data_IF_734637430586
#
_entry.id   IF_734637430586
#
_cell.length_a   1.000
_cell.length_b   1.000
_cell.length_c   1.000
_cell.angle_alpha   90.00
_cell.angle_beta   90.00
_cell.angle_gamma   90.00
#
_symmetry.space_group_name_H-M   'P 1'
#
loop_
_entity.id
_entity.type
_entity.pdbx_description
1 polymer ?
#
# COMPACT_ATOMS: atom_id res chain seq x y z
N UNK A 1 -3.86 -19.88 7.95
CA UNK A 1 -4.32 -19.42 8.93
C UNK A 1 -4.19 -20.51 10.55
N UNK A 2 -2.92 -20.47 10.98
CA UNK A 2 -3.04 -21.52 12.54
C UNK A 2 -4.17 -20.40 13.58
N UNK A 3 -4.11 -19.25 13.51
CA UNK A 3 -5.06 -18.70 14.74
C UNK A 3 -5.95 -17.73 13.83
N UNK A 4 -6.92 -17.28 14.74
CA UNK A 4 -7.89 -16.34 14.80
C UNK A 4 -7.96 -14.93 13.88
N UNK A 5 -6.26 -14.80 14.44
CA UNK A 5 -5.73 -13.10 13.54
C UNK A 5 -4.19 -13.20 13.88
N UNK A 6 -3.18 -12.75 13.16
CA UNK A 6 -2.39 -12.93 12.82
C UNK A 6 -2.06 -11.52 12.66
N UNK A 7 -0.70 -11.51 12.78
CA UNK A 7 0.20 -10.05 12.69
C UNK A 7 1.59 -10.12 11.33
N UNK A 8 1.82 -9.13 10.91
CA UNK A 8 2.78 -9.36 10.18
C UNK A 8 3.52 -7.93 10.34
N UNK A 9 4.62 -7.71 9.68
CA UNK A 9 5.51 -6.37 9.69
C UNK A 9 6.12 -6.73 7.86
N UNK A 10 5.98 -6.18 7.13
CA UNK A 10 6.98 -5.99 6.06
C UNK A 10 7.49 -4.76 5.70
N UNK A 11 8.90 -5.31 5.14
CA UNK A 11 9.66 -3.85 4.82
C UNK A 11 10.15 -4.02 3.33
N UNK A 12 9.97 -3.26 2.41
CA UNK A 12 10.40 -3.55 0.94
C UNK A 12 11.53 -2.44 0.54
N UNK A 13 12.57 -2.97 0.31
CA UNK A 13 13.75 -1.87 -0.77
C UNK A 13 12.90 -1.78 -1.77
N UNK A 14 12.34 -2.76 -2.39
CA UNK A 14 12.02 -2.04 -4.05
C UNK A 14 10.04 -1.89 -3.87
N UNK A 15 10.23 -1.27 -5.21
CA UNK A 15 8.53 -1.91 -5.82
C UNK A 15 8.33 -3.01 -5.71
N UNK A 16 6.80 -3.45 -5.46
CA UNK A 16 6.39 -4.53 -4.91
C UNK A 16 4.90 -4.37 -5.73
N UNK A 17 4.81 -4.69 -7.52
CA UNK A 17 3.42 -4.72 -7.93
C UNK A 17 3.15 -5.60 -7.37
N UNK A 18 1.70 -5.60 -6.71
CA UNK A 18 0.64 -6.38 -6.42
C UNK A 18 -0.18 -6.50 -7.55
N UNK A 19 -0.44 -8.25 -7.70
CA UNK A 19 -1.78 -8.97 -8.16
C UNK A 19 -2.66 -8.67 -7.86
N UNK A 20 -3.89 -8.27 -8.62
CA UNK A 20 -4.87 -8.18 -8.20
C UNK A 20 -5.76 -9.48 -7.97
N UNK A 21 -6.19 -9.88 -6.52
CA UNK A 21 -6.37 -11.33 -6.37
C UNK A 21 -7.54 -11.05 -5.91
N UNK A 22 -8.39 -11.95 -5.04
CA UNK A 22 -9.54 -11.87 -4.21
C UNK A 22 -8.56 -12.47 -2.64
N UNK A 23 -8.86 -11.86 -1.61
CA UNK A 23 -8.51 -11.24 -0.40
C UNK A 23 -9.65 -12.63 0.30
N UNK A 24 -9.27 -14.10 1.05
CA UNK A 24 -9.99 -15.06 1.29
C UNK A 24 -10.53 -14.71 2.67
N UNK A 25 -10.09 -13.23 3.67
CA UNK A 25 -10.10 -13.12 4.79
C UNK A 25 -10.01 -11.47 5.24
N UNK A 26 -10.64 -11.27 6.37
CA UNK A 26 -10.28 -9.97 6.25
C UNK A 26 -8.75 -9.31 6.58
N UNK A 27 -8.92 -7.91 6.45
CA UNK A 27 -7.22 -7.52 6.44
C UNK A 27 -6.95 -5.88 6.48
N UNK A 28 -6.88 -5.76 7.59
CA UNK A 28 -6.37 -4.02 8.06
C UNK A 28 -4.75 -4.22 7.66
N UNK A 29 -4.79 -3.34 6.24
CA UNK A 29 -3.43 -3.11 6.19
C UNK A 29 -2.89 -1.50 6.42
N UNK A 30 -1.56 -1.12 6.98
CA UNK A 30 -0.90 -0.19 8.12
C UNK A 30 0.25 0.31 7.55
N UNK A 31 -0.11 1.60 7.13
CA UNK A 31 1.76 2.87 6.41
C UNK A 31 2.18 2.48 7.63
N UNK A 32 3.43 2.28 7.88
CA UNK A 32 4.22 2.87 9.32
C UNK A 32 5.17 3.37 8.88
N UNK A 33 5.79 3.69 7.17
CA UNK A 33 6.25 4.38 6.64
C UNK A 33 6.34 4.16 5.15
N UNK A 34 7.02 5.63 4.44
CA UNK A 34 6.82 5.35 3.09
C UNK A 34 5.17 5.77 2.43
N UNK A 35 5.26 4.95 1.27
CA UNK A 35 3.93 4.71 1.03
C UNK A 35 3.28 3.69 0.32
N UNK A 36 2.04 3.18 -0.34
CA UNK A 36 1.52 2.32 -0.61
C UNK A 36 0.41 2.61 -2.18
N UNK A 37 0.08 1.92 -3.08
CA UNK A 37 -1.23 2.31 -3.67
C UNK A 37 -1.99 0.82 -3.42
N UNK A 38 -3.12 1.03 -2.57
CA UNK A 38 -4.27 0.32 -3.20
C UNK A 38 -5.29 0.56 -4.47
N UNK A 39 -5.42 -0.57 -4.98
CA UNK A 39 -6.32 -0.65 -6.11
C UNK A 39 -7.52 -1.43 -5.78
N UNK A 40 -8.65 -0.96 -5.37
CA UNK A 40 -10.38 -1.79 -4.97
C UNK A 40 -10.91 -1.02 -5.95
N UNK A 41 -11.89 -2.32 -6.68
CA UNK A 41 -12.78 -2.14 -7.47
C UNK A 41 -11.99 -1.15 -8.67
N UNK A 42 -12.98 -0.19 -9.26
CA UNK A 42 -11.73 1.10 -10.50
C UNK A 42 -11.13 1.71 -9.63
N UNK A 43 -10.88 2.05 -8.12
CA UNK A 43 -10.20 3.25 -7.54
C UNK A 43 -9.18 2.58 -7.38
N UNK A 44 -8.25 3.61 -7.62
CA UNK A 44 -6.62 3.05 -6.71
C UNK A 44 -6.13 4.15 -5.70
N UNK A 45 -6.20 4.58 -4.73
CA UNK A 45 -5.57 5.25 -4.04
C UNK A 45 -4.43 5.32 -3.44
N UNK A 46 -3.96 6.08 -2.69
CA UNK A 46 -2.44 6.44 -2.22
C UNK A 46 -2.66 5.77 -0.96
N UNK A 47 -1.63 5.16 0.28
CA UNK A 47 -2.04 4.76 1.00
C UNK A 47 -0.32 5.60 2.13
N UNK A 48 -0.34 7.17 2.20
CA UNK A 48 0.74 7.06 2.83
C UNK A 48 1.20 6.86 4.41
N UNK A 49 2.54 7.07 4.83
CA UNK A 49 2.60 7.05 6.20
C UNK A 49 1.54 7.35 7.03
N UNK A 50 1.09 6.35 8.09
CA UNK A 50 -0.19 6.57 9.19
C UNK A 50 -1.54 6.02 8.67
N UNK A 51 -1.81 5.89 7.14
CA UNK A 51 -2.67 5.19 6.65
C UNK A 51 -3.47 3.72 7.33
N UNK A 52 -4.57 3.83 7.71
CA UNK A 52 -4.80 2.29 8.00
C UNK A 52 -6.39 2.48 7.28
N UNK A 53 -6.29 0.82 6.36
CA UNK A 53 -7.13 0.14 5.79
C UNK A 53 -7.67 -1.09 6.00
N UNK A 54 -9.02 -1.45 5.56
CA UNK A 54 -9.37 -2.32 6.08
C UNK A 54 -10.09 -2.98 4.58
N UNK A 55 -9.96 -4.36 4.84
CA UNK A 55 -10.07 -4.45 3.44
C UNK A 55 -11.56 -5.91 4.28
N UNK A 56 -12.29 -6.19 3.16
CA UNK A 56 -13.51 -7.25 4.07
C UNK A 56 -12.72 -8.52 3.11
N UNK A 57 -13.13 -9.38 3.87
CA UNK A 57 -13.03 -11.08 3.31
C UNK A 57 -13.53 -11.00 1.73
N UNK A 58 -12.99 -11.72 1.00
CA UNK A 58 -13.44 -11.74 -0.57
C UNK A 58 -13.39 -10.81 -1.52
N UNK A 59 -12.82 -9.15 -0.71
CA UNK A 59 -12.39 -8.04 -1.35
C UNK A 59 -11.26 -8.11 -2.84
N UNK A 60 -11.95 -8.06 -3.72
CA UNK A 60 -10.89 -7.89 -4.71
C UNK A 60 -9.67 -6.73 -5.02
N UNK A 61 -9.07 -6.82 -4.26
CA UNK A 61 -7.53 -6.05 -4.49
C UNK A 61 -6.31 -6.30 -4.64
N UNK A 62 -5.79 -4.88 -5.28
CA UNK A 62 -3.97 -5.32 -5.23
C UNK A 62 -3.68 -3.95 -4.06
N UNK A 63 -2.45 -4.50 -3.80
CA UNK A 63 -1.83 -3.80 -2.67
C UNK A 63 -0.16 -3.58 -3.47
N UNK A 64 0.21 -2.36 -3.66
CA UNK A 64 1.82 -2.12 -4.31
C UNK A 64 2.36 -1.17 -3.09
N UNK A 65 3.44 -1.82 -2.30
CA UNK A 65 4.30 -1.60 -1.61
C UNK A 65 4.87 -0.21 -2.50
N UNK A 66 5.18 0.61 -2.31
CA UNK A 66 6.62 1.67 -3.02
C UNK A 66 7.55 1.13 -2.31
N UNK A 67 8.60 1.39 -3.36
CA UNK A 67 10.10 1.10 -2.73
C UNK A 67 10.48 2.15 -1.61
N UNK A 68 11.09 1.40 -0.52
CA UNK A 68 10.92 1.83 0.64
C UNK A 68 10.21 1.65 1.76
N UNK A 69 8.85 0.97 1.36
CA UNK A 69 7.60 1.30 2.05
C UNK A 69 7.50 0.30 3.37
N UNK A 70 7.26 0.81 4.89
CA UNK A 70 6.91 -0.44 5.40
C UNK A 70 5.82 -0.27 5.95
N UNK A 71 4.83 -1.55 6.22
CA UNK A 71 3.54 -1.46 6.42
C UNK A 71 3.69 -3.44 6.76
N UNK A 72 2.23 -2.83 8.02
CA UNK A 72 1.84 -4.15 8.92
C UNK A 72 0.69 -4.83 8.16
N UNK A 73 0.78 -6.05 8.17
CA UNK A 73 -0.69 -6.59 7.74
C UNK A 73 -1.26 -7.60 9.23
N UNK A 74 -2.64 -7.34 8.87
CA UNK A 74 -3.09 -7.96 9.74
C UNK A 74 -4.04 -8.78 9.22
N UNK A 75 -4.15 -10.03 9.53
CA UNK A 75 -5.21 -11.27 9.13
C UNK A 75 -6.33 -11.07 9.96
N UNK A 76 -7.30 -11.45 9.62
CA UNK A 76 -8.81 -11.75 11.15
C UNK A 76 -9.45 -13.17 10.13
N UNK A 77 -9.67 -14.01 10.92
CA UNK A 77 -10.42 -15.24 10.41
C UNK A 77 -11.52 -14.76 9.80
N UNK A 78 -12.82 -15.53 9.18
CA UNK A 78 -13.56 -14.65 8.92
C UNK A 78 -15.01 -15.31 9.55
N UNK A 79 -14.22 -16.31 10.75
CA UNK A 79 -15.09 -16.91 11.93
C UNK A 79 -15.20 -15.99 13.25
N UNK A 80 -14.58 -15.03 13.45
CA UNK A 80 -14.24 -13.55 14.40
C UNK A 80 -15.30 -12.47 13.94
N UNK A 81 -15.80 -11.66 14.65
CA UNK A 81 -16.30 -10.42 14.54
C UNK A 81 -15.17 -9.83 14.29
N UNK A 82 -15.87 -8.52 12.73
CA UNK A 82 -15.15 -8.06 12.21
C UNK A 82 -15.77 -6.93 11.51
N UNK A 83 -14.93 -6.23 10.41
CA UNK A 83 -16.18 -4.98 10.14
C UNK A 83 -16.25 -5.57 9.14
N UNK A 84 -17.38 -5.47 8.40
CA UNK A 84 -18.61 -5.92 7.49
C UNK A 84 -18.23 -4.86 6.29
N UNK A 85 -17.72 -3.97 6.54
CA UNK A 85 -17.31 -2.61 5.36
C UNK A 85 -15.88 -2.56 4.96
N UNK A 86 -15.13 -1.93 3.09
CA UNK A 86 -13.86 -1.90 3.32
C UNK A 86 -13.54 -0.47 3.55
N UNK A 87 -12.81 0.06 4.67
CA UNK A 87 -12.84 1.39 4.23
C UNK A 87 -11.63 2.01 4.64
N UNK A 88 -11.26 3.14 5.26
CA UNK A 88 -10.23 3.94 6.03
C UNK A 88 -10.51 4.04 7.47
N UNK A 89 -9.77 2.71 8.17
CA UNK A 89 -10.18 2.31 9.50
C UNK A 89 -9.46 3.96 10.44
N UNK A 90 -10.38 4.40 11.86
CA UNK A 90 -9.93 5.30 12.36
C UNK A 90 -9.99 4.43 13.74
N UNK A 91 -8.47 4.31 13.92
CA UNK A 91 -7.82 3.82 15.14
C UNK A 91 -8.18 4.32 16.06
N UNK A 92 -8.33 3.39 17.19
CA UNK A 92 -8.77 4.29 18.76
C UNK A 92 -7.88 4.36 19.71
N UNK A 93 -7.08 5.14 20.26
CA UNK A 93 -5.38 5.04 20.82
C UNK A 93 -5.22 3.89 21.00
N UNK A 94 -6.38 2.98 21.48
CA UNK A 94 -5.74 1.80 22.10
C UNK A 94 -5.43 1.04 20.98
N UNK A 95 -6.37 0.88 20.05
CA UNK A 95 -6.05 -0.29 19.05
C UNK A 95 -4.25 0.41 18.07
N UNK A 96 -4.42 1.73 18.36
CA UNK A 96 -3.19 2.22 17.32
C UNK A 96 -1.81 2.09 18.41
N UNK A 97 -1.75 2.15 19.64
CA UNK A 97 -0.36 1.46 20.67
C UNK A 97 -0.67 0.42 20.93
N UNK A 98 -1.50 -0.35 20.76
CA UNK A 98 -1.02 -1.77 20.13
C UNK A 98 -0.28 -1.86 19.43
N UNK A 99 -0.98 -1.69 17.84
CA UNK A 99 -0.60 -1.76 16.70
C UNK A 99 0.99 -1.60 16.53
N UNK A 100 1.32 -0.47 17.42
CA UNK A 100 2.72 0.48 17.47
C UNK A 100 3.59 -0.47 18.48
N UNK A 101 3.19 -1.26 18.98
CA UNK A 101 3.79 -2.03 20.34
C UNK A 101 4.10 -3.63 19.41
N UNK A 102 3.33 -3.66 18.31
CA UNK A 102 3.23 -5.20 18.02
C UNK A 102 4.34 -4.86 16.35
N UNK A 103 4.56 -3.44 15.91
CA UNK A 103 5.25 -3.46 14.92
C UNK A 103 7.10 -3.34 15.37
N UNK A 104 7.12 -2.99 16.63
CA UNK A 104 8.35 -2.85 17.82
C UNK A 104 8.89 -3.98 18.36
N UNK A 105 7.60 -5.51 17.91
CA UNK A 105 8.21 -6.61 18.66
C UNK A 105 9.15 -7.30 18.82
N UNK A 106 9.78 -7.43 19.88
CA UNK A 106 11.33 -7.85 19.45
C UNK A 106 11.04 -9.50 20.85
N UNK A 107 9.77 -9.91 21.25
CA UNK A 107 10.01 -11.14 22.34
C UNK A 107 9.69 -12.02 21.19
N UNK A 108 9.43 -13.14 21.93
CA UNK A 108 8.92 -14.30 21.55
C UNK A 108 7.42 -14.31 21.10
N UNK A 109 6.86 -14.52 19.70
CA UNK A 109 5.60 -14.97 19.31
C UNK A 109 4.86 -15.76 19.90
N UNK A 110 4.72 -15.92 21.86
CA UNK A 110 3.81 -17.09 22.02
C UNK A 110 2.37 -16.61 21.91
N UNK A 111 1.89 -17.35 21.88
CA UNK A 111 -0.02 -17.47 21.11
C UNK A 111 -0.59 -17.23 22.86
N UNK A 112 -0.12 -17.84 23.90
CA UNK A 112 -0.46 -18.22 25.18
C UNK A 112 0.55 -16.91 26.21
N UNK A 113 1.05 -16.25 25.08
CA UNK A 113 2.01 -15.39 26.15
C UNK A 113 1.19 -13.48 25.82
N UNK A 114 2.16 -12.81 26.46
CA UNK A 114 1.62 -11.36 25.81
C UNK A 114 1.61 -10.68 24.35
N UNK A 115 1.64 -11.57 23.60
CA UNK A 115 1.90 -11.46 21.62
C UNK A 115 0.70 -11.79 21.74
N UNK A 116 0.09 -12.85 22.22
CA UNK A 116 -1.49 -13.32 22.45
C UNK A 116 -2.42 -12.59 22.61
N UNK A 117 -2.08 -12.10 23.79
CA UNK A 117 -2.92 -11.62 24.45
C UNK A 117 -3.52 -10.19 23.84
N UNK A 118 -2.03 -9.36 22.98
CA UNK A 118 -2.38 -8.18 22.40
C UNK A 118 -3.23 -8.48 21.00
N UNK A 119 -2.86 -9.59 20.54
CA UNK A 119 -3.98 -9.39 19.51
C UNK A 119 -5.32 -10.01 19.53
N UNK A 120 -5.35 -10.94 20.62
CA UNK A 120 -6.91 -10.60 21.46
C UNK A 120 -7.54 -9.68 21.47
N UNK A 121 -7.13 -8.54 22.34
CA UNK A 121 -7.73 -6.82 22.14
C UNK A 121 -7.25 -6.60 21.23
N UNK A 122 -6.63 -6.24 20.36
CA UNK A 122 -7.56 -5.74 19.18
C UNK A 122 -8.61 -6.88 18.31
N UNK A 123 -8.67 -8.37 18.29
CA UNK A 123 -9.83 -8.48 17.70
C UNK A 123 -10.55 -7.78 18.58
N UNK A 124 -11.20 -7.86 20.20
CA UNK A 124 -11.81 -6.85 20.62
C UNK A 124 -12.11 -5.88 20.07
N UNK A 125 -11.20 -4.76 20.20
CA UNK A 125 -11.29 -3.02 19.42
C UNK A 125 -12.03 -3.36 17.94
N UNK A 126 -11.11 -4.49 16.95
CA UNK A 126 -11.84 -3.80 15.14
C UNK A 126 -12.83 -3.55 15.05
N UNK A 127 -13.98 -4.27 15.50
CA UNK A 127 -15.67 -3.80 15.06
C UNK A 127 -16.14 -2.71 15.29
N UNK A 128 -15.43 -1.99 16.38
CA UNK A 128 -15.55 -0.90 17.01
C UNK A 128 -15.53 0.19 16.45
N UNK A 129 -14.34 -0.07 15.59
CA UNK A 129 -13.26 1.37 15.18
C UNK A 129 -14.44 1.96 13.95
N UNK A 130 -14.32 2.80 14.01
CA UNK A 130 -14.97 3.95 12.67
C UNK A 130 -14.40 3.57 11.23
N UNK A 131 -15.12 2.96 10.03
CA UNK A 131 -14.88 2.99 8.57
C UNK A 131 -15.31 4.24 8.21
N UNK A 132 -14.10 5.15 7.93
CA UNK A 132 -14.77 6.01 6.49
C UNK A 132 -14.68 5.45 4.93
N UNK A 133 -15.56 5.68 4.41
CA UNK A 133 -15.65 4.84 3.09
C UNK A 133 -14.86 6.01 1.80
N UNK A 134 -14.82 6.87 2.12
CA UNK A 134 -13.91 8.29 1.58
C UNK A 134 -12.58 7.92 1.93
N UNK A 135 -11.67 8.34 0.84
CA UNK A 135 -10.13 8.81 1.19
C UNK A 135 -10.46 10.23 1.78
N UNK A 136 -9.07 10.99 2.22
CA UNK A 136 -8.81 11.92 2.35
C UNK A 136 -8.81 12.85 0.66
N UNK A 137 -9.85 13.23 0.57
CA UNK A 137 -10.27 13.91 -1.29
C UNK A 137 -8.89 15.03 -1.67
N UNK A 138 -8.76 15.44 -0.97
CA UNK A 138 -7.68 16.70 -1.50
C UNK A 138 -6.50 15.94 -1.56
N UNK A 139 -5.94 15.02 -0.56
CA UNK A 139 -5.02 13.85 -0.90
C UNK A 139 -4.61 13.39 -2.53
N UNK A 140 -5.91 12.59 -2.28
CA UNK A 140 -5.82 11.74 -3.59
C UNK A 140 -6.13 12.72 -4.85
N UNK A 141 -6.31 13.75 -4.83
CA UNK A 141 -6.47 14.85 -5.97
C UNK A 141 -5.59 15.38 -6.43
N UNK A 142 -4.34 15.45 -5.50
CA UNK A 142 -3.54 16.35 -5.46
C UNK A 142 -1.99 15.12 -5.63
N UNK A 143 -2.59 13.74 -5.69
CA UNK A 143 -1.64 12.61 -5.83
C UNK A 143 -2.06 12.37 -7.78
N UNK A 144 -3.45 12.42 -7.94
CA UNK A 144 -3.97 12.28 -9.28
C UNK A 144 -3.16 13.39 -10.29
N UNK A 145 -3.58 14.91 -9.70
CA UNK A 145 -2.76 15.58 -10.62
C UNK A 145 -1.40 15.43 -11.17
N UNK A 146 -1.02 14.95 -9.67
CA UNK A 146 0.73 14.53 -10.08
C UNK A 146 0.77 13.46 -10.95
N UNK A 147 0.50 12.52 -11.02
CA UNK A 147 0.39 11.16 -11.39
C UNK A 147 0.44 10.94 -13.04
N UNK A 148 -0.73 12.50 -13.15
CA UNK A 148 -1.14 12.63 -14.73
C UNK A 148 -0.33 13.96 -15.15
N UNK A 149 0.55 14.22 -14.63
CA UNK A 149 1.48 15.53 -15.14
C UNK A 149 0.74 16.80 -15.53
N UNK A 150 -0.26 16.95 -14.75
CA UNK A 150 -0.81 18.45 -14.14
C UNK A 150 0.10 19.81 -14.39
N UNK A 151 -0.20 20.62 -15.24
CA UNK A 151 0.96 21.79 -14.73
C UNK A 151 0.21 21.90 -13.31
N UNK A 152 1.88 22.85 -12.71
CA UNK A 152 2.03 23.14 -10.88
C UNK A 152 1.33 22.00 -9.74
N UNK A 153 0.72 21.33 -10.40
CA UNK A 153 1.02 19.55 -9.49
C UNK A 153 2.10 19.20 -8.87
N UNK A 154 3.49 19.57 -8.76
CA UNK A 154 4.31 19.44 -8.20
C UNK A 154 4.35 20.16 -6.50
N UNK A 155 4.06 21.63 -7.15
CA UNK A 155 4.04 22.76 -6.23
C UNK A 155 2.74 22.21 -4.73
N UNK A 156 1.74 21.91 -5.60
CA UNK A 156 0.35 21.94 -4.92
C UNK A 156 0.60 20.13 -4.17
N UNK A 157 1.21 19.25 -4.84
CA UNK A 157 1.46 17.86 -4.09
C UNK A 157 2.72 18.43 -2.74
N UNK A 158 3.31 18.75 -3.07
CA UNK A 158 4.25 19.51 -2.26
C UNK A 158 3.59 20.31 -0.88
N UNK A 159 2.77 21.15 -0.91
CA UNK A 159 2.31 21.94 -0.42
C UNK A 159 0.90 20.79 0.09
N UNK A 160 -0.06 20.01 -0.32
CA UNK A 160 -0.49 18.50 0.17
C UNK A 160 -0.12 17.88 1.37
N UNK A 161 1.49 17.39 1.16
CA UNK A 161 2.15 17.31 2.08
C UNK A 161 2.65 17.72 3.32
N UNK A 162 3.10 18.93 2.96
CA UNK A 162 3.35 19.89 4.27
C UNK A 162 1.98 20.19 5.27
N UNK A 163 1.29 20.47 4.87
CA UNK A 163 -0.11 20.19 5.48
C UNK A 163 -0.95 19.22 6.53
N UNK A 164 -0.04 17.81 6.17
CA UNK A 164 -0.25 16.95 6.59
C UNK A 164 1.02 16.78 7.67
N UNK A 165 1.69 17.62 7.37
CA UNK A 165 3.23 17.05 8.19
C UNK A 165 3.89 15.89 7.47
N UNK A 166 3.93 15.48 6.15
CA UNK A 166 4.40 14.50 5.64
C UNK A 166 5.87 14.84 5.30
N UNK A 167 6.65 14.20 5.76
CA UNK A 167 8.14 14.53 5.25
C UNK A 167 9.11 13.44 4.78
N UNK A 168 8.23 12.60 3.88
CA UNK A 168 8.75 11.29 3.37
C UNK A 168 9.52 11.30 1.89
N UNK A 169 10.71 11.07 1.74
CA UNK A 169 11.41 10.96 0.56
C UNK A 169 11.18 10.18 -0.45
N UNK A 170 9.92 8.93 -0.16
CA UNK A 170 9.36 8.13 -0.93
C UNK A 170 8.09 9.06 -1.08
N UNK A 171 7.68 9.75 -0.92
CA UNK A 171 6.62 10.59 -1.55
C UNK A 171 6.93 11.89 -2.43
N UNK A 172 8.43 11.80 -2.33
CA UNK A 172 8.93 13.17 -3.28
C UNK A 172 8.17 13.07 -4.79
N UNK A 173 7.90 14.72 -5.49
CA UNK A 173 7.11 14.14 -6.25
C UNK A 173 7.83 13.35 -7.86
N UNK A 174 8.69 13.44 -7.99
CA UNK A 174 9.25 12.68 -8.84
C UNK A 174 9.74 11.27 -8.85
N UNK A 175 10.23 11.08 -7.61
CA UNK A 175 9.86 9.83 -6.89
C UNK A 175 8.68 8.49 -7.07
N UNK A 176 7.55 9.36 -6.95
CA UNK A 176 6.12 8.94 -6.72
C UNK A 176 5.98 8.74 -7.93
N UNK A 177 6.21 9.95 -9.06
CA UNK A 177 5.58 9.92 -10.48
C UNK A 177 6.36 8.71 -11.35
N UNK A 178 7.55 8.51 -10.91
CA UNK A 178 8.62 7.32 -11.48
C UNK A 178 7.93 6.22 -11.11
N UNK A 179 7.89 5.70 -9.91
CA UNK A 179 7.16 4.52 -9.75
C UNK A 179 6.03 4.18 -10.24
N UNK A 180 4.89 5.32 -10.19
CA UNK A 180 3.58 5.02 -10.61
C UNK A 180 3.99 4.77 -12.24
N UNK A 181 4.64 5.70 -13.00
CA UNK A 181 4.92 5.42 -14.81
C UNK A 181 5.71 3.77 -14.45
N UNK A 182 6.57 3.41 -13.66
CA UNK A 182 6.77 1.86 -13.36
C UNK A 182 5.92 0.92 -13.55
N UNK A 183 5.06 1.27 -12.26
CA UNK A 183 3.56 0.35 -12.39
C UNK A 183 2.87 0.14 -13.56
N UNK A 184 2.51 1.02 -13.70
CA UNK A 184 1.69 1.07 -15.41
C UNK A 184 2.28 0.37 -16.58
N UNK A 185 3.88 0.76 -16.41
CA UNK A 185 4.83 0.07 -17.60
C UNK A 185 4.45 -1.71 -17.46
N UNK A 186 4.78 -2.08 -16.13
CA UNK A 186 4.31 -3.37 -15.74
C UNK A 186 2.68 -3.96 -15.82
N UNK A 187 2.40 -3.41 -15.84
CA UNK A 187 0.94 -4.10 -16.28
C UNK A 187 0.71 -3.53 -17.48
N UNK A 188 1.17 -3.01 -18.28
CA UNK A 188 1.07 -3.22 -19.76
C UNK A 188 1.59 -4.15 -20.28
N UNK A 189 3.17 -4.57 -20.03
CA UNK A 189 4.15 -5.63 -20.05
C UNK A 189 3.26 -6.57 -19.70
N UNK A 190 2.37 -7.32 -18.75
CA UNK A 190 1.69 -8.41 -18.25
C UNK A 190 0.76 -8.40 -19.35
N UNK A 191 0.31 -7.21 -19.46
CA UNK A 191 -1.47 -7.67 -20.63
C UNK A 191 -0.50 -7.70 -22.00
N UNK A 192 0.50 -8.08 -22.00
CA UNK A 192 0.84 -8.14 -23.64
C UNK A 192 1.60 -7.40 -24.48
N UNK A 193 1.47 -6.03 -23.56
CA UNK A 193 2.07 -5.11 -24.79
C UNK A 193 3.40 -5.30 -24.98
N UNK A 194 4.04 -4.72 -26.16
CA UNK A 194 4.95 -4.88 -26.72
C UNK A 194 6.07 -3.48 -25.74
N UNK A 195 7.58 -3.95 -25.61
CA UNK A 195 7.83 -2.83 -25.08
C UNK A 195 8.31 -1.49 -25.87
N UNK A 196 8.23 -1.21 -27.06
CA UNK A 196 8.47 -0.18 -27.49
C UNK A 196 6.71 0.62 -27.64
N UNK A 197 6.27 0.13 -27.29
CA UNK A 197 4.51 0.54 -27.33
C UNK A 197 4.72 1.12 -26.03
N UNK A 198 5.10 0.55 -24.86
CA UNK A 198 5.24 0.49 -23.29
C UNK A 198 6.19 1.95 -23.41
N UNK A 199 7.31 1.74 -23.91
CA UNK A 199 7.99 3.32 -23.99
C UNK A 199 6.86 4.49 -24.56
N UNK A 200 6.84 4.09 -25.78
CA UNK A 200 5.85 5.36 -26.28
C UNK A 200 4.83 6.13 -25.57
N UNK A 201 3.55 4.71 -25.18
CA UNK A 201 2.64 5.18 -24.42
C UNK A 201 2.78 6.02 -23.11
N UNK A 202 3.75 5.56 -22.57
CA UNK A 202 4.08 6.21 -20.98
C UNK A 202 5.43 6.95 -20.85
N UNK A 203 5.80 7.85 -21.89
CA UNK A 203 6.54 8.64 -22.42
C UNK A 203 8.22 8.73 -21.97
N UNK A 204 8.20 7.04 -21.75
CA UNK A 204 9.75 6.23 -21.48
C UNK A 204 10.87 7.45 -22.67
N UNK A 205 12.21 7.65 -22.57
CA UNK A 205 12.52 8.54 -23.96
C UNK A 205 12.88 7.14 -24.74
N UNK A 206 13.36 5.98 -24.35
CA UNK A 206 13.28 4.94 -25.26
C UNK A 206 13.65 3.63 -24.46
N UNK A 207 14.03 2.52 -24.47
CA UNK A 207 13.68 1.28 -24.09
C UNK A 207 15.05 1.39 -22.36
N UNK A 208 15.81 1.85 -22.98
CA UNK A 208 16.93 1.52 -22.04
C UNK A 208 16.65 2.39 -20.76
N UNK A 209 16.07 3.51 -20.86
CA UNK A 209 15.11 4.44 -19.95
C UNK A 209 14.62 3.30 -19.07
N UNK A 210 13.26 2.66 -19.86
CA UNK A 210 12.72 1.44 -18.93
C UNK A 210 13.14 0.67 -18.27
N UNK A 211 14.53 0.15 -18.70
CA UNK A 211 15.19 -1.06 -17.99
C UNK A 211 15.83 -0.36 -17.27
N UNK A 212 16.58 1.00 -17.10
CA UNK A 212 16.95 1.90 -15.61
C UNK A 212 15.90 1.66 -14.75
N UNK A 213 14.54 2.17 -15.25
CA UNK A 213 13.39 2.44 -14.22
C UNK A 213 13.08 0.80 -13.56
N UNK A 214 13.24 -0.14 -14.25
CA UNK A 214 13.42 -1.44 -13.75
C UNK A 214 14.87 -1.70 -12.95
N UNK A 215 15.38 -1.29 -13.04
CA UNK A 215 16.62 -2.04 -12.38
C UNK A 215 16.60 -1.00 -10.91
N UNK A 216 16.41 0.08 -10.47
CA UNK A 216 16.20 1.17 -9.91
C UNK A 216 14.94 0.68 -8.76
N UNK A 217 13.62 0.56 -9.66
CA UNK A 217 12.64 0.40 -8.74
C UNK A 217 11.84 -0.88 -8.23
N UNK A 218 12.33 -1.82 -9.34
CA UNK A 218 12.48 -3.47 -8.87
C UNK A 218 13.09 -4.06 -8.70
N UNK A 219 14.24 -3.38 -8.52
CA UNK A 219 15.60 -4.59 -8.64
C UNK A 219 16.05 -5.87 -9.81
N UNK A 220 15.09 -5.41 -10.32
CA UNK A 220 15.04 -6.58 -11.53
C UNK A 220 14.83 -6.01 -12.92
N UNK A 221 15.96 -6.75 -13.93
CA UNK A 221 16.20 -6.44 -15.29
C UNK A 221 15.03 -6.42 -15.90
N UNK A 222 14.06 -5.65 -17.16
CA UNK A 222 13.35 -5.30 -17.86
C UNK A 222 13.15 -6.98 -18.30
N UNK A 223 13.65 -7.93 -18.57
CA UNK A 223 13.25 -9.08 -19.24
C UNK A 223 13.23 -9.97 -18.36
N UNK A 224 13.50 -10.08 -17.12
CA UNK A 224 12.60 -10.71 -15.87
C UNK A 224 11.00 -10.63 -15.39
N UNK A 225 10.69 -9.48 -16.42
CA UNK A 225 9.48 -8.92 -16.37
C UNK A 225 8.22 -9.37 -17.43
N UNK A 226 8.90 -10.21 -18.69
CA UNK A 226 8.13 -10.59 -19.89
C UNK A 226 7.90 -12.50 -19.14
N UNK A 227 8.48 -12.71 -18.55
CA UNK A 227 9.12 -14.42 -17.72
C UNK A 227 8.06 -14.46 -17.02
N UNK A 228 7.07 -14.10 -16.63
CA UNK A 228 6.04 -14.07 -14.99
C UNK A 228 4.84 -13.74 -15.84
#
# INVERSE_FOLDING_TARGET
MHHAIEYQHFSTSHLQVGARKRVPVGQLLRITRGAALLRLGAHEWLMPTGSHFWLCADALAAFTPLAGCQHDLLTCSVRVEQPERAGWLQPTPLLAALLDGLAQWQRPRDWQGAYGHRLQVILDELPACPIAPQPDNALQAAWQALANGQEGSDEAWQQCLAQRGLNDPALAGDALRAQWQLLQAVRLLKSGSQRAQVVSKLGYGDEAALAHACQQWLGTPLEALQAR
#
